data_IF_216917493705
#
_entry.id   IF_216917493705
#
_cell.length_a   1.000
_cell.length_b   1.000
_cell.length_c   1.000
_cell.angle_alpha   90.00
_cell.angle_beta   90.00
_cell.angle_gamma   90.00
#
_symmetry.space_group_name_H-M   'P 1'
#
loop_
_entity.id
_entity.type
_entity.pdbx_description
1 polymer ?
#
# COMPACT_ATOMS: atom_id res chain seq x y z
N UNK A 1 20.25 6.26 0.34
CA UNK A 1 19.98 4.99 0.32
C UNK A 1 18.73 5.22 0.83
N UNK A 2 17.08 4.40 -0.17
CA UNK A 2 15.82 4.53 0.29
C UNK A 2 16.00 3.73 1.95
N UNK A 3 16.19 2.84 1.73
CA UNK A 3 15.65 1.79 2.67
C UNK A 3 14.65 0.92 2.45
N UNK A 4 14.21 1.16 1.64
CA UNK A 4 12.74 0.58 0.99
C UNK A 4 13.12 -0.47 -0.19
N UNK A 5 12.85 -1.29 0.16
CA UNK A 5 12.35 -2.51 -1.84
C UNK A 5 11.77 -1.87 -2.36
N UNK A 6 11.84 -2.84 -3.70
CA UNK A 6 10.75 -2.13 -4.80
C UNK A 6 9.68 -3.00 -4.54
N UNK A 7 9.45 -3.70 -4.05
CA UNK A 7 8.08 -4.28 -3.79
C UNK A 7 7.19 -3.28 -2.65
N UNK A 8 8.34 -2.53 -1.67
CA UNK A 8 7.62 -1.47 -0.86
C UNK A 8 7.62 -0.08 -1.31
N UNK A 9 8.26 0.57 -2.36
CA UNK A 9 8.40 1.31 -3.34
C UNK A 9 6.59 1.08 -4.52
N UNK A 10 6.62 0.34 -4.87
CA UNK A 10 5.61 -0.35 -5.22
C UNK A 10 4.42 -0.01 -4.74
N UNK A 11 4.69 -0.91 -3.63
CA UNK A 11 2.97 -0.38 -2.48
C UNK A 11 2.96 0.83 -2.32
N UNK A 12 3.95 1.24 -1.70
CA UNK A 12 3.21 2.80 -1.25
C UNK A 12 3.05 3.53 -2.70
N UNK A 13 3.32 3.56 -4.37
CA UNK A 13 3.02 3.99 -4.59
C UNK A 13 1.42 3.65 -5.35
N UNK A 14 1.47 2.61 -5.07
CA UNK A 14 -0.25 2.20 -5.11
C UNK A 14 -0.87 2.86 -4.54
N UNK A 15 -0.60 2.87 -3.14
CA UNK A 15 -1.72 3.62 -2.36
C UNK A 15 -1.70 4.83 -2.65
N UNK A 16 -0.94 5.51 -2.93
CA UNK A 16 -1.28 6.99 -3.55
C UNK A 16 -2.50 7.07 -4.28
N UNK A 17 -1.77 6.27 -5.66
CA UNK A 17 -2.79 5.59 -6.85
C UNK A 17 -3.84 5.43 -6.57
N UNK A 18 -4.38 4.50 -5.09
CA UNK A 18 -5.98 4.29 -4.85
C UNK A 18 -6.68 5.14 -3.99
N UNK A 19 -6.04 5.67 -3.52
CA UNK A 19 -6.87 6.39 -2.43
C UNK A 19 -7.62 7.54 -3.02
N UNK A 20 -9.12 7.00 -2.01
CA UNK A 20 -8.78 6.60 -0.52
C UNK A 20 -9.55 5.01 -0.52
N UNK A 21 -9.55 4.31 -1.65
CA UNK A 21 -9.85 3.14 -1.82
C UNK A 21 -8.96 2.02 -1.74
N UNK A 22 -7.90 2.49 -1.44
CA UNK A 22 -6.49 1.22 -1.29
C UNK A 22 -6.86 0.62 -0.19
N UNK A 23 -7.73 -0.85 -0.32
CA UNK A 23 -7.44 -1.94 -0.23
C UNK A 23 -6.44 -2.78 -0.64
N UNK A 24 -6.11 -3.61 0.59
CA UNK A 24 -5.08 -4.44 0.39
C UNK A 24 -4.95 -5.24 -1.33
N UNK A 25 -6.06 -6.07 -1.48
CA UNK A 25 -6.31 -6.68 -2.77
C UNK A 25 -6.44 -6.12 -4.13
N UNK A 26 -6.48 -4.76 -4.26
CA UNK A 26 -6.57 -3.37 -4.83
C UNK A 26 -4.75 -3.30 -4.90
N UNK A 27 -4.45 -3.17 -3.97
CA UNK A 27 -2.99 -2.48 -3.96
C UNK A 27 -1.75 -3.77 -4.58
N UNK A 28 -2.09 -4.81 -3.96
CA UNK A 28 -1.59 -5.99 -4.83
C UNK A 28 -1.75 -6.01 -6.03
N UNK A 29 -2.95 -5.75 -6.65
CA UNK A 29 -3.29 -5.57 -8.18
C UNK A 29 -2.47 -4.79 -9.27
N UNK A 30 -2.31 -3.57 -8.10
CA UNK A 30 -1.92 -2.30 -8.72
C UNK A 30 -0.53 -2.93 -8.98
N UNK A 31 0.19 -3.57 -7.52
CA UNK A 31 1.93 -3.11 -7.68
C UNK A 31 2.13 -4.05 -8.39
N UNK A 32 1.48 -5.22 -8.75
CA UNK A 32 1.99 -6.39 -9.86
C UNK A 32 1.64 -5.81 -11.56
N UNK A 33 0.96 -5.05 -11.79
CA UNK A 33 1.00 -4.27 -13.23
C UNK A 33 1.99 -3.40 -13.23
N UNK A 34 2.46 -2.56 -11.84
CA UNK A 34 3.75 -1.67 -12.09
C UNK A 34 5.17 -2.09 -12.19
N UNK A 35 4.90 -3.35 -11.52
CA UNK A 35 6.34 -4.11 -11.51
C UNK A 35 6.56 -5.05 -12.30
N UNK A 36 5.41 -5.19 -13.33
CA UNK A 36 5.10 -6.03 -14.39
C UNK A 36 5.49 -7.53 -14.21
N UNK A 37 5.47 -8.15 -13.60
CA UNK A 37 5.52 -9.24 -12.88
C UNK A 37 4.68 -9.71 -11.49
N UNK A 38 4.25 -10.81 -11.48
CA UNK A 38 4.09 -11.52 -10.21
C UNK A 38 3.75 -11.36 -8.68
N UNK A 39 3.47 -11.18 -7.67
CA UNK A 39 4.12 -10.91 -6.65
C UNK A 39 2.97 -11.94 -5.76
N UNK A 40 3.02 -12.09 -4.56
CA UNK A 40 2.62 -13.17 -3.75
C UNK A 40 1.22 -12.12 -3.20
N UNK A 41 0.34 -12.71 -2.83
CA UNK A 41 -0.30 -11.89 -1.85
C UNK A 41 0.91 -11.70 -0.05
N UNK A 42 1.22 -12.58 0.06
CA UNK A 42 1.89 -12.59 1.15
C UNK A 42 3.34 -11.32 1.31
N UNK A 43 3.73 -11.67 0.12
CA UNK A 43 4.95 -10.70 0.17
C UNK A 43 3.64 -9.03 0.10
N UNK A 44 3.19 -9.03 -0.38
CA UNK A 44 2.46 -7.75 -0.94
C UNK A 44 1.78 -6.98 0.68
N UNK A 45 1.50 -8.14 1.38
CA UNK A 45 1.07 -8.03 3.08
C UNK A 45 2.25 -7.39 3.72
N UNK A 46 3.31 -8.35 3.49
CA UNK A 46 4.46 -7.80 4.66
C UNK A 46 5.03 -6.53 4.17
N UNK A 47 5.10 -6.28 2.98
CA UNK A 47 5.06 -4.75 2.35
C UNK A 47 4.94 -3.72 3.00
N UNK A 48 3.48 -3.87 3.12
CA UNK A 48 2.65 -2.95 3.95
C UNK A 48 2.24 -3.50 5.08
N UNK A 49 2.69 -4.17 6.17
CA UNK A 49 3.30 -3.69 7.08
C UNK A 49 4.30 -3.70 7.98
N UNK A 50 4.96 -3.62 6.64
CA UNK A 50 6.64 -2.91 6.91
C UNK A 50 6.12 -1.50 7.24
N UNK A 51 5.80 -0.81 5.55
CA UNK A 51 5.24 0.86 5.24
C UNK A 51 5.00 1.13 6.72
N UNK A 52 3.60 0.32 7.34
CA UNK A 52 3.15 1.07 8.08
C UNK A 52 4.05 1.05 9.43
N UNK A 53 4.83 0.43 9.62
CA UNK A 53 5.57 -0.01 10.91
C UNK A 53 6.32 1.62 11.07
N UNK A 54 7.31 1.69 9.61
CA UNK A 54 7.89 2.73 9.51
C UNK A 54 7.12 3.98 9.30
N UNK A 55 5.84 4.16 9.62
CA UNK A 55 5.00 5.32 9.41
C UNK A 55 5.26 5.99 8.10
N UNK A 56 5.33 5.02 7.03
CA UNK A 56 4.75 5.99 5.57
C UNK A 56 3.37 5.51 4.70
N UNK A 57 3.07 4.79 6.12
CA UNK A 57 1.58 4.43 4.99
C UNK A 57 0.81 4.24 6.71
N UNK A 58 -0.56 4.43 6.82
CA UNK A 58 -1.56 4.54 8.03
C UNK A 58 -2.52 3.08 7.42
N UNK A 59 -3.49 2.66 8.53
CA UNK A 59 -4.13 1.74 8.35
C UNK A 59 -5.16 1.86 8.97
N UNK A 60 -6.60 2.28 8.39
CA UNK A 60 -7.94 1.91 9.14
C UNK A 60 -8.39 0.89 8.91
N UNK A 61 -9.72 0.42 9.43
CA UNK A 61 -10.55 -0.69 9.49
C UNK A 61 -11.97 -0.04 8.71
N UNK A 62 -12.28 -0.44 7.54
CA UNK A 62 -13.61 0.37 7.11
C UNK A 62 -14.72 -0.13 7.73
N UNK A 63 -15.81 0.43 7.70
CA UNK A 63 -17.00 -0.25 8.75
C UNK A 63 -17.40 -1.77 7.62
N UNK A 64 -17.96 -2.67 8.27
CA UNK A 64 -18.10 -4.11 7.95
C UNK A 64 -19.16 -3.47 7.00
N UNK A 65 -19.37 -4.27 5.64
CA UNK A 65 -20.53 -4.27 4.77
C UNK A 65 -21.74 -4.80 5.20
N UNK A 66 -22.80 -4.22 4.97
CA UNK A 66 -24.12 -4.49 5.48
C UNK A 66 -24.45 -6.31 5.13
N UNK A 67 -23.65 -6.21 3.63
CA UNK A 67 -24.37 -7.55 2.74
C UNK A 67 -22.50 -8.63 3.20
N UNK A 68 -23.20 -9.78 2.94
CA UNK A 68 -22.23 -10.86 2.77
C UNK A 68 -20.98 -11.31 3.86
N UNK A 69 -21.73 -11.12 4.77
CA UNK A 69 -21.04 -11.40 5.93
C UNK A 69 -20.66 -10.40 6.53
N UNK A 70 -20.57 -9.09 6.10
CA UNK A 70 -19.94 -7.76 6.63
C UNK A 70 -18.52 -8.10 6.85
N UNK A 71 -17.81 -8.43 6.02
CA UNK A 71 -16.15 -8.47 6.58
C UNK A 71 -15.73 -7.07 6.44
N UNK A 72 -15.14 -6.27 7.57
CA UNK A 72 -14.67 -5.33 7.71
C UNK A 72 -12.96 -5.15 6.74
N UNK A 73 -12.70 -4.11 6.00
CA UNK A 73 -11.60 -4.18 5.14
C UNK A 73 -10.35 -3.40 5.54
N UNK A 74 -9.35 -3.59 5.06
CA UNK A 74 -8.30 -2.60 5.49
C UNK A 74 -8.00 -1.97 4.41
N UNK A 75 -8.08 -0.89 4.85
CA UNK A 75 -7.59 0.70 4.21
C UNK A 75 -6.35 0.77 4.39
N UNK A 76 -5.64 1.74 3.39
CA UNK A 76 -4.30 2.21 3.93
C UNK A 76 -4.36 3.54 3.17
N UNK A 77 -3.04 4.34 3.42
CA UNK A 77 -4.03 5.84 3.66
C UNK A 77 -2.19 5.86 3.79
N UNK A 78 -1.56 7.06 2.56
CA UNK A 78 0.02 7.68 3.07
C UNK A 78 -0.09 8.45 3.81
N UNK A 79 1.22 8.81 4.40
CA UNK A 79 1.42 9.71 5.75
C UNK A 79 2.01 10.69 4.90
N UNK A 80 2.28 12.33 6.12
CA UNK A 80 2.92 13.38 5.39
C UNK A 80 4.41 12.52 4.76
N UNK A 81 4.67 11.19 5.73
CA UNK A 81 6.13 11.15 5.83
C UNK A 81 6.20 9.99 4.62
N UNK A 82 5.41 9.61 4.19
CA UNK A 82 5.26 8.43 2.83
C UNK A 82 5.16 9.49 1.29
N UNK A 83 4.78 10.25 1.72
CA UNK A 83 4.68 11.26 0.22
C UNK A 83 5.88 12.32 -0.08
N UNK A 84 6.44 12.53 1.38
CA UNK A 84 7.72 12.96 1.32
C UNK A 84 8.83 12.07 0.31
N UNK A 85 8.90 10.73 0.84
CA UNK A 85 9.50 9.95 0.84
C UNK A 85 9.89 9.81 -0.82
N UNK A 86 8.31 9.56 -1.31
CA UNK A 86 8.21 9.53 -2.78
C UNK A 86 8.67 10.40 -3.66
N UNK A 87 8.80 11.68 -2.97
CA UNK A 87 8.68 12.73 -3.28
C UNK A 87 10.54 12.52 -4.07
N UNK A 88 11.25 12.83 -2.86
CA UNK A 88 12.95 12.17 -3.21
C UNK A 88 13.12 11.36 -3.89
N UNK A 89 12.18 10.08 -4.09
CA UNK A 89 12.45 9.23 -4.95
C UNK A 89 12.23 9.40 -5.97
N UNK A 90 11.41 10.28 -6.77
CA UNK A 90 10.98 10.23 -7.97
C UNK A 90 11.74 11.38 -8.26
N UNK A 91 12.51 12.20 -7.61
CA UNK A 91 13.08 13.32 -8.07
C UNK A 91 14.36 12.97 -9.03
N UNK A 92 15.16 11.28 -8.43
CA UNK A 92 16.35 10.97 -9.00
C UNK A 92 16.04 11.05 -10.35
#
# INVERSE_FOLDING_TARGET
MSGLTRIEIAALIAVVRLEPHAYGVAIHEDLEGFLGRPVSLGATYSALKRLTRRALLRTTVSAPLAVQGGRAKRLYATTSSGRTFLRHEQVE
#
